data_IF_587172523311
#
_entry.id   IF_587172523311
#
_cell.length_a   1.000
_cell.length_b   1.000
_cell.length_c   1.000
_cell.angle_alpha   90.00
_cell.angle_beta   90.00
_cell.angle_gamma   90.00
#
_symmetry.space_group_name_H-M   'P 1'
#
loop_
_entity.id
_entity.type
_entity.pdbx_description
1 polymer ?
#
# COMPACT_ATOMS: atom_id res chain seq x y z
N UNK A 1 29.60 -52.13 7.65
CA UNK A 1 28.80 -50.92 6.66
C UNK A 1 28.20 -50.00 7.83
N UNK A 2 29.04 -48.60 8.03
CA UNK A 2 28.93 -48.82 9.63
C UNK A 2 27.96 -47.32 10.38
N UNK A 3 27.46 -47.87 11.48
CA UNK A 3 26.34 -46.74 11.93
C UNK A 3 26.97 -45.32 11.80
N UNK A 4 28.32 -44.60 11.82
CA UNK A 4 28.44 -43.69 11.16
C UNK A 4 28.04 -42.80 9.93
N UNK A 5 27.79 -43.71 9.17
CA UNK A 5 27.83 -43.24 7.47
C UNK A 5 26.33 -43.30 7.21
N UNK A 6 25.60 -43.85 8.42
CA UNK A 6 24.31 -43.82 7.98
C UNK A 6 23.49 -42.46 8.26
N UNK A 7 24.04 -42.25 9.48
CA UNK A 7 24.65 -40.56 10.31
C UNK A 7 24.41 -39.87 9.94
N UNK A 8 25.63 -39.67 9.03
CA UNK A 8 26.23 -38.69 8.32
C UNK A 8 25.24 -38.48 7.20
N UNK A 9 25.06 -39.82 6.28
CA UNK A 9 23.65 -39.75 4.98
C UNK A 9 22.65 -38.59 5.27
N UNK A 10 22.29 -39.43 6.70
CA UNK A 10 20.88 -39.24 7.00
C UNK A 10 20.70 -37.33 7.16
N UNK A 11 22.02 -36.93 8.12
CA UNK A 11 22.66 -35.23 8.74
C UNK A 11 22.81 -34.60 6.94
N UNK A 12 23.20 -35.16 6.08
CA UNK A 12 23.42 -34.54 4.83
C UNK A 12 22.03 -34.72 4.18
N UNK A 13 20.95 -35.23 4.09
CA UNK A 13 20.24 -35.58 3.33
C UNK A 13 18.96 -34.39 4.14
N UNK A 14 18.85 -34.07 5.59
CA UNK A 14 18.25 -33.29 6.76
C UNK A 14 18.46 -31.55 5.83
N UNK A 15 19.69 -31.56 5.66
CA UNK A 15 20.50 -30.50 5.18
C UNK A 15 20.13 -29.84 3.87
N UNK A 16 19.81 -30.54 2.80
CA UNK A 16 19.63 -30.55 1.90
C UNK A 16 18.08 -29.93 1.43
N UNK A 17 17.16 -30.27 2.34
CA UNK A 17 15.80 -30.26 2.26
C UNK A 17 15.32 -28.85 2.42
N UNK A 18 16.07 -28.67 3.71
CA UNK A 18 15.90 -27.47 4.30
C UNK A 18 16.53 -26.08 3.01
N UNK A 19 17.23 -26.25 2.28
CA UNK A 19 17.62 -25.52 1.22
C UNK A 19 16.56 -25.00 0.50
N UNK A 20 15.54 -26.60 -0.12
CA UNK A 20 14.84 -25.98 -0.97
C UNK A 20 13.28 -25.66 -0.68
N UNK A 21 13.26 -25.42 0.77
CA UNK A 21 11.98 -24.73 1.45
C UNK A 21 12.56 -23.18 1.44
N UNK A 22 13.79 -22.75 1.15
CA UNK A 22 14.26 -21.07 0.80
C UNK A 22 13.83 -20.73 0.07
N UNK A 23 12.72 -21.05 -1.59
CA UNK A 23 12.32 -20.67 -2.33
C UNK A 23 11.08 -19.11 -1.69
N UNK A 24 11.86 -18.63 -1.62
CA UNK A 24 11.55 -16.91 -1.11
C UNK A 24 9.91 -16.68 -1.78
N UNK A 25 9.22 -16.76 -1.27
CA UNK A 25 7.55 -16.78 -1.45
C UNK A 25 7.55 -15.49 -2.05
N UNK A 26 7.38 -15.16 -3.47
CA UNK A 26 6.95 -13.69 -4.02
C UNK A 26 5.80 -13.39 -3.36
N UNK A 27 6.73 -12.07 -1.76
CA UNK A 27 5.62 -11.82 -1.56
C UNK A 27 5.21 -10.54 -2.34
N UNK A 28 4.53 -10.53 -3.22
CA UNK A 28 3.29 -9.50 -4.06
C UNK A 28 3.98 -8.21 -3.27
N UNK A 29 4.45 -7.17 -3.91
CA UNK A 29 4.72 -6.14 -3.25
C UNK A 29 3.80 -5.05 -3.21
N UNK A 30 3.22 -4.96 -2.24
CA UNK A 30 1.66 -4.02 -2.11
C UNK A 30 2.17 -2.62 -2.27
N UNK A 31 1.53 -1.79 -3.31
CA UNK A 31 1.46 -0.43 -3.65
C UNK A 31 0.53 0.33 -2.85
N UNK A 32 0.67 1.05 -1.54
CA UNK A 32 -0.53 1.14 -0.86
C UNK A 32 -1.13 2.96 -1.29
N UNK A 33 -2.18 3.08 -1.30
CA UNK A 33 -2.54 4.40 -2.55
C UNK A 33 -3.51 4.96 -1.32
N UNK A 34 -3.48 5.82 -1.09
CA UNK A 34 -4.03 6.81 0.20
C UNK A 34 -4.60 7.85 -0.72
N UNK A 35 -6.41 7.85 -0.78
CA UNK A 35 -7.11 8.97 -1.07
C UNK A 35 -7.72 9.79 0.07
N UNK A 36 -7.26 11.40 0.07
CA UNK A 36 -7.93 12.11 1.43
C UNK A 36 -9.07 12.48 0.35
N UNK A 37 -10.43 12.06 1.10
CA UNK A 37 -11.74 13.19 0.27
C UNK A 37 -12.39 13.36 0.95
N UNK A 38 -13.47 14.54 0.70
CA UNK A 38 -14.40 14.25 1.72
C UNK A 38 -15.72 14.00 1.80
N UNK A 39 -15.63 12.29 2.42
CA UNK A 39 -16.91 11.52 2.03
C UNK A 39 -17.77 12.06 3.05
N UNK A 40 -17.74 13.57 3.94
CA UNK A 40 -18.82 13.97 4.57
C UNK A 40 -18.31 15.68 4.78
N UNK A 41 -19.58 16.22 5.37
CA UNK A 41 -19.18 17.69 5.36
C UNK A 41 -19.84 18.86 4.23
N UNK A 42 -19.22 19.06 3.45
CA UNK A 42 -20.14 20.61 2.52
C UNK A 42 -20.24 20.30 1.29
N UNK A 43 -18.80 19.34 0.89
CA UNK A 43 -19.17 18.32 -0.80
C UNK A 43 -18.88 17.08 -0.53
N UNK A 44 -19.92 16.22 -0.20
CA UNK A 44 -20.11 14.54 0.31
C UNK A 44 -19.64 14.24 -1.03
N UNK A 45 -20.61 14.74 -2.05
CA UNK A 45 -20.88 14.16 -3.44
C UNK A 45 -19.57 13.87 -4.90
N UNK A 46 -18.99 15.36 -4.18
CA UNK A 46 -17.24 15.00 -4.84
C UNK A 46 -16.36 14.20 -4.42
N UNK A 47 -16.85 13.80 -2.86
CA UNK A 47 -15.59 12.95 -1.97
C UNK A 47 -16.03 11.27 -2.91
N UNK A 48 -17.88 11.05 -2.66
CA UNK A 48 -18.33 10.30 -3.28
C UNK A 48 -17.95 9.42 -4.63
N UNK A 49 -17.56 10.67 -5.37
CA UNK A 49 -17.51 10.89 -6.99
C UNK A 49 -15.87 9.78 -7.07
N UNK A 50 -15.12 10.64 -6.28
CA UNK A 50 -13.76 9.98 -6.27
C UNK A 50 -13.69 9.05 -6.02
N UNK A 51 -14.44 8.58 -4.77
CA UNK A 51 -14.21 7.07 -4.53
C UNK A 51 -14.47 6.10 -5.09
N UNK A 52 -15.93 6.53 -6.09
CA UNK A 52 -16.32 5.30 -7.36
C UNK A 52 -14.91 5.15 -8.27
N UNK A 53 -14.69 6.55 -8.55
CA UNK A 53 -13.27 6.51 -9.80
C UNK A 53 -12.10 5.62 -9.05
N UNK A 54 -11.89 6.11 -8.02
CA UNK A 54 -11.05 5.12 -7.57
C UNK A 54 -10.79 3.41 -7.35
N UNK A 55 -12.40 3.36 -7.22
CA UNK A 55 -12.47 1.78 -6.87
C UNK A 55 -12.61 1.18 -8.15
N UNK A 56 -13.01 1.93 -9.20
CA UNK A 56 -13.25 1.60 -11.01
C UNK A 56 -11.73 1.11 -11.02
N UNK A 57 -10.61 2.31 -10.69
CA UNK A 57 -9.76 1.75 -11.21
C UNK A 57 -9.11 0.99 -10.55
N UNK A 58 -8.99 0.98 -9.41
CA UNK A 58 -8.83 -0.52 -8.58
C UNK A 58 -9.32 -1.98 -9.14
N UNK A 59 -10.06 -2.16 -9.44
CA UNK A 59 -10.99 -2.89 -10.23
C UNK A 59 -10.12 -3.51 -11.40
N UNK A 60 -10.21 -2.61 -12.60
CA UNK A 60 -9.19 -2.33 -13.58
C UNK A 60 -7.53 -3.03 -13.31
N UNK A 61 -6.92 -2.78 -12.32
CA UNK A 61 -6.10 -2.84 -12.29
C UNK A 61 -5.64 -4.30 -11.61
N UNK A 62 -6.82 -5.08 -10.71
CA UNK A 62 -6.68 -6.14 -9.81
C UNK A 62 -7.04 -6.77 -11.45
N UNK A 63 -7.70 -6.81 -12.18
CA UNK A 63 -8.17 -7.29 -13.48
C UNK A 63 -7.15 -7.63 -14.40
N UNK A 64 -5.86 -6.36 -14.32
CA UNK A 64 -4.64 -6.99 -14.81
C UNK A 64 -3.39 -7.72 -14.26
N UNK A 65 -3.94 -7.79 -12.94
CA UNK A 65 -2.74 -8.56 -12.45
C UNK A 65 -2.03 -7.93 -11.62
N UNK A 66 -2.64 -6.44 -11.64
CA UNK A 66 -1.41 -5.38 -10.56
C UNK A 66 -0.97 -4.27 -11.67
N UNK A 67 -0.14 -3.23 -11.18
CA UNK A 67 0.57 -2.36 -12.17
C UNK A 67 2.12 -2.48 -11.76
N UNK A 68 2.63 -2.99 -13.17
CA UNK A 68 4.07 -3.52 -13.63
C UNK A 68 4.76 -1.67 -13.48
N UNK A 69 5.69 -1.72 -12.89
CA UNK A 69 6.96 -1.26 -12.77
C UNK A 69 8.21 -1.38 -12.44
N UNK A 70 9.00 -1.30 -13.73
CA UNK A 70 10.38 -1.67 -13.99
C UNK A 70 10.61 -2.98 -13.90
N UNK A 71 9.33 -3.40 -15.34
CA UNK A 71 8.92 -5.26 -15.07
C UNK A 71 9.04 -6.05 -13.73
N UNK A 72 8.60 -5.74 -12.90
CA UNK A 72 8.13 -6.47 -11.90
C UNK A 72 6.52 -6.10 -11.69
N UNK A 73 5.83 -6.81 -11.27
CA UNK A 73 3.81 -6.15 -11.24
C UNK A 73 3.55 -6.61 -9.47
N UNK A 74 3.07 -5.47 -9.24
CA UNK A 74 2.75 -4.94 -8.05
C UNK A 74 1.39 -5.02 -7.85
N UNK A 75 1.08 -5.99 -6.81
CA UNK A 75 -0.94 -5.36 -5.87
C UNK A 75 -0.77 -3.79 -5.65
N UNK A 76 -2.17 -3.38 -5.73
CA UNK A 76 -2.70 -2.47 -5.28
C UNK A 76 -3.56 -2.66 -3.91
N UNK A 77 -3.47 -1.24 -3.16
CA UNK A 77 -4.39 -1.29 -2.05
C UNK A 77 -4.61 0.22 -1.73
N UNK A 78 -5.83 0.35 -2.09
CA UNK A 78 -6.54 1.84 -1.83
C UNK A 78 -7.18 1.67 -0.39
N UNK A 79 -6.79 2.96 0.49
CA UNK A 79 -6.81 3.28 1.70
C UNK A 79 -7.67 4.60 1.29
N UNK A 80 -9.11 4.98 2.32
CA UNK A 80 -9.77 5.77 2.09
C UNK A 80 -9.80 6.97 3.28
N UNK A 81 -8.97 7.86 3.31
CA UNK A 81 -9.57 8.85 4.39
C UNK A 81 -10.85 9.90 4.27
N UNK A 82 -11.34 9.70 4.98
CA UNK A 82 -12.70 11.27 5.00
C UNK A 82 -11.37 12.24 5.33
N UNK A 83 -11.86 13.60 5.19
CA UNK A 83 -11.39 14.82 5.57
C UNK A 83 -12.56 16.09 6.05
N UNK A 84 -13.81 15.09 6.02
CA UNK A 84 -15.02 16.35 6.66
C UNK A 84 -15.13 17.35 5.85
N UNK A 85 -14.51 17.98 4.95
CA UNK A 85 -14.35 19.15 3.65
C UNK A 85 -13.42 20.12 5.17
N UNK A 86 -12.78 19.95 5.91
CA UNK A 86 -11.96 20.50 7.25
C UNK A 86 -10.78 20.39 6.68
N UNK A 87 -9.54 21.79 6.54
CA UNK A 87 -8.48 21.87 6.67
C UNK A 87 -7.74 20.75 7.62
N UNK A 88 -7.99 20.89 9.01
CA UNK A 88 -7.25 19.98 9.98
C UNK A 88 -7.46 18.85 9.40
N UNK A 89 -8.85 17.77 9.43
CA UNK A 89 -9.28 17.09 9.00
C UNK A 89 -8.47 16.45 7.96
N UNK A 90 -8.02 17.44 7.09
CA UNK A 90 -7.32 16.73 5.54
C UNK A 90 -5.78 16.68 6.47
N UNK A 91 -5.78 17.37 7.02
CA UNK A 91 -4.06 17.21 7.62
C UNK A 91 -3.56 15.98 8.36
N UNK A 92 -4.78 15.49 9.23
CA UNK A 92 -4.99 14.20 10.33
C UNK A 92 -4.94 13.28 9.24
N UNK A 93 -5.86 13.15 7.83
CA UNK A 93 -5.80 12.25 7.15
C UNK A 93 -4.76 11.83 6.54
N UNK A 94 -3.85 12.78 5.99
CA UNK A 94 -2.67 12.87 5.72
C UNK A 94 -1.26 12.40 6.34
N UNK A 95 -1.29 12.59 7.60
CA UNK A 95 -0.48 12.06 8.19
C UNK A 95 -0.27 10.85 9.12
N UNK A 96 -2.28 10.30 8.91
CA UNK A 96 -2.53 8.62 9.24
C UNK A 96 -1.79 8.22 8.19
N UNK A 97 -2.40 8.50 6.76
CA UNK A 97 -1.99 8.01 5.63
C UNK A 97 -0.59 7.59 5.73
N UNK A 98 0.42 8.54 5.89
CA UNK A 98 1.76 8.79 6.03
C UNK A 98 2.40 7.53 7.22
N UNK A 99 2.05 7.71 7.98
CA UNK A 99 2.39 7.29 9.92
C UNK A 99 1.91 6.40 9.75
N UNK A 100 1.08 5.69 9.85
CA UNK A 100 0.16 4.13 9.98
C UNK A 100 -0.29 3.66 8.62
N UNK A 101 -0.50 4.14 7.59
CA UNK A 101 -0.86 2.80 6.68
C UNK A 101 0.55 2.60 5.58
N UNK A 102 1.57 3.50 5.95
CA UNK A 102 2.62 3.64 5.03
C UNK A 102 2.18 3.76 3.43
N UNK A 103 1.35 4.68 3.08
CA UNK A 103 0.96 5.07 1.61
C UNK A 103 1.68 6.00 0.80
N UNK A 104 2.39 5.22 -0.34
CA UNK A 104 3.21 5.43 -1.21
C UNK A 104 3.25 6.53 -1.82
N UNK A 105 1.59 6.74 -2.10
CA UNK A 105 0.85 7.39 -2.89
C UNK A 105 -0.35 8.03 -2.37
N UNK A 106 -0.48 9.77 -2.20
CA UNK A 106 -1.94 9.99 -2.00
C UNK A 106 -2.79 10.64 -2.91
N UNK A 107 -4.01 10.54 -2.98
CA UNK A 107 -4.69 11.40 -4.14
C UNK A 107 -5.90 12.42 -3.62
N UNK A 108 -6.05 13.30 -3.88
CA UNK A 108 -6.94 14.85 -3.12
C UNK A 108 -5.65 15.62 -2.29
N UNK A 109 -6.09 16.08 -1.02
CA UNK A 109 -7.96 16.79 -1.28
C UNK A 109 -8.26 17.56 -2.43
N UNK A 110 -9.68 17.19 -3.05
CA UNK A 110 -10.36 18.25 -3.90
C UNK A 110 -10.83 19.45 -4.19
N UNK A 111 -10.58 19.96 -2.84
CA UNK A 111 -10.31 21.83 -2.65
C UNK A 111 -8.97 22.27 -2.13
N UNK A 112 -8.63 23.52 -2.82
CA UNK A 112 -7.38 24.05 -2.24
C UNK A 112 -7.62 24.32 -1.00
N UNK A 113 -8.78 24.92 -0.08
CA UNK A 113 -8.94 25.14 0.84
C UNK A 113 -8.19 23.67 2.17
N UNK A 114 -8.74 22.30 1.64
CA UNK A 114 -7.91 21.34 2.07
C UNK A 114 -6.55 20.90 1.58
N UNK A 115 -6.57 21.04 0.01
CA UNK A 115 -5.02 20.66 -0.02
C UNK A 115 -3.93 21.39 0.36
N UNK A 116 -3.51 22.64 0.35
CA UNK A 116 -2.95 23.09 0.93
C UNK A 116 -2.08 22.90 1.98
N UNK A 117 -2.43 23.06 3.21
CA UNK A 117 -2.59 22.02 4.66
C UNK A 117 -1.85 20.94 4.39
N UNK A 118 -2.70 20.14 3.62
CA UNK A 118 -2.48 18.55 3.64
C UNK A 118 -1.17 18.12 3.38
N UNK A 119 -0.99 19.27 1.99
CA UNK A 119 0.48 18.91 1.67
C UNK A 119 1.54 19.02 2.10
N UNK A 120 1.15 20.34 2.44
CA UNK A 120 2.88 20.57 3.55
C UNK A 120 3.12 19.51 4.50
N UNK A 121 2.36 18.88 5.23
CA UNK A 121 2.62 17.89 6.01
C UNK A 121 3.22 16.03 5.09
N UNK A 122 3.25 16.59 4.18
CA UNK A 122 3.92 15.42 3.07
C UNK A 122 5.20 15.49 2.68
N UNK A 123 5.69 17.14 2.89
CA UNK A 123 7.07 17.67 2.59
C UNK A 123 8.00 17.34 3.64
N UNK A 124 7.19 17.27 4.78
CA UNK A 124 7.62 17.12 6.08
C UNK A 124 8.27 16.02 6.85
N UNK A 125 6.80 15.33 6.61
CA UNK A 125 6.93 14.05 7.43
C UNK A 125 7.84 12.77 6.92
N UNK A 126 7.72 12.60 5.47
CA UNK A 126 8.84 11.22 4.73
C UNK A 126 9.66 11.53 4.44
N UNK A 127 11.10 11.73 5.18
CA UNK A 127 12.03 11.53 4.70
C UNK A 127 12.41 10.59 3.32
N UNK A 128 12.91 11.13 2.28
CA UNK A 128 12.53 10.32 0.48
C UNK A 128 14.26 9.89 0.67
#
# INVERSE_FOLDING_TARGET
>A
MNRTVRLVAALCTLTLCFSLASCGSDRKKTIKVGLNVPMTGDIPKVGEGSKYAAEMWLEDIQKAGGIEVGGTKYAVELIIEDNESKAESAVKANTKLITQNDALIIIGPQSSKQAIPAGDVLITTKPR
#
